data_IF_771312337647
#
_entry.id   IF_771312337647
#
_cell.length_a   1.000
_cell.length_b   1.000
_cell.length_c   1.000
_cell.angle_alpha   90.00
_cell.angle_beta   90.00
_cell.angle_gamma   90.00
#
_symmetry.space_group_name_H-M   'P 1'
#
loop_
_entity.id
_entity.type
_entity.pdbx_description
1 polymer ?
#
# COMPACT_ATOMS: atom_id res chain seq x y z
N UNK A 1 5.91 -10.66 11.41
CA UNK A 1 5.15 -10.14 10.41
C UNK A 1 4.60 -10.52 9.22
N UNK A 2 3.80 -10.31 8.57
CA UNK A 2 3.01 -11.06 7.14
C UNK A 2 4.20 -11.34 6.02
N UNK A 3 4.17 -12.08 5.12
CA UNK A 3 4.60 -12.08 4.26
C UNK A 3 5.07 -11.24 3.04
N UNK A 4 4.35 -10.19 2.87
CA UNK A 4 5.00 -9.06 2.57
C UNK A 4 4.25 -8.16 2.91
N UNK A 5 5.54 -6.84 3.12
CA UNK A 5 4.80 -6.03 3.83
C UNK A 5 6.00 -4.41 2.90
N UNK A 6 5.83 -3.40 3.05
CA UNK A 6 6.54 -2.35 3.12
C UNK A 6 6.96 -1.40 4.34
N UNK A 7 7.98 -0.47 4.65
CA UNK A 7 8.07 0.26 5.73
C UNK A 7 8.41 1.63 5.77
N UNK A 8 8.39 2.65 5.69
CA UNK A 8 7.88 4.20 5.40
C UNK A 8 8.34 4.80 6.75
N UNK A 9 9.18 5.38 6.95
CA UNK A 9 9.99 5.95 7.80
C UNK A 9 10.01 8.13 7.92
N UNK A 10 9.80 8.47 9.09
CA UNK A 10 9.72 9.94 9.36
C UNK A 10 11.19 10.21 8.40
N UNK A 11 12.22 10.31 8.19
CA UNK A 11 13.07 10.69 7.42
C UNK A 11 12.14 10.66 5.87
N UNK A 12 11.61 9.92 5.44
CA UNK A 12 11.24 10.06 4.17
C UNK A 12 9.86 10.88 4.01
N UNK A 13 9.29 10.68 4.93
CA UNK A 13 8.35 11.66 5.43
C UNK A 13 8.39 13.13 5.48
N UNK A 14 9.91 13.41 6.00
CA UNK A 14 10.10 15.21 6.40
C UNK A 14 10.89 15.28 5.21
N UNK A 15 11.40 14.57 4.25
CA UNK A 15 11.59 15.18 2.52
C UNK A 15 10.26 15.14 2.14
N UNK A 16 9.60 14.80 2.14
CA UNK A 16 7.98 15.54 1.58
C UNK A 16 7.43 16.05 2.05
N UNK A 17 7.63 16.55 3.28
CA UNK A 17 7.17 18.40 4.12
C UNK A 17 7.76 18.74 3.90
N UNK A 18 9.53 18.95 3.72
CA UNK A 18 10.44 20.08 3.61
C UNK A 18 9.96 21.06 2.58
N UNK A 19 8.97 21.38 1.87
CA UNK A 19 8.53 22.52 1.22
C UNK A 19 7.41 23.43 1.99
N UNK A 20 7.16 22.46 3.89
CA UNK A 20 6.22 23.21 5.01
C UNK A 20 7.28 23.94 6.06
N UNK A 21 8.27 24.05 5.96
CA UNK A 21 9.14 24.94 6.87
C UNK A 21 10.10 24.18 7.97
N UNK A 22 10.96 23.62 7.89
CA UNK A 22 11.87 22.88 9.08
C UNK A 22 10.85 22.77 10.04
N UNK A 23 9.52 21.96 10.18
CA UNK A 23 9.10 21.58 11.27
C UNK A 23 9.49 20.55 12.07
N UNK A 24 9.42 20.62 13.26
CA UNK A 24 10.45 19.69 14.08
C UNK A 24 8.92 19.08 14.46
N UNK A 25 8.48 17.80 14.46
CA UNK A 25 7.13 17.07 14.84
C UNK A 25 7.59 16.71 16.50
N UNK A 26 6.93 16.55 17.42
CA UNK A 26 6.65 16.09 18.20
C UNK A 26 6.88 14.57 18.51
N UNK A 27 7.25 13.21 19.20
CA UNK A 27 7.29 12.41 19.10
C UNK A 27 5.80 11.65 18.68
N UNK A 28 4.54 12.57 19.76
CA UNK A 28 3.29 12.03 19.60
C UNK A 28 2.66 12.93 18.34
N UNK A 29 3.07 13.76 17.57
CA UNK A 29 2.63 14.43 16.31
C UNK A 29 3.70 13.22 15.34
N UNK A 30 4.58 13.01 15.41
CA UNK A 30 5.15 11.93 14.56
C UNK A 30 4.66 10.33 14.21
N UNK A 31 3.85 10.09 15.26
CA UNK A 31 3.17 8.75 15.53
C UNK A 31 2.11 9.02 14.76
N UNK A 32 1.15 10.27 14.76
CA UNK A 32 -0.16 10.71 14.53
C UNK A 32 0.06 10.70 12.83
N UNK A 33 1.08 11.21 12.44
CA UNK A 33 1.59 11.60 11.10
C UNK A 33 1.40 10.48 9.95
N UNK A 34 2.62 9.11 10.73
CA UNK A 34 2.94 8.37 10.45
C UNK A 34 1.37 7.59 10.32
N UNK A 35 0.72 7.37 11.20
CA UNK A 35 -0.36 6.57 11.23
C UNK A 35 -1.43 6.89 10.21
N UNK A 36 -1.71 8.42 9.95
CA UNK A 36 -2.55 8.82 8.92
C UNK A 36 -1.58 8.86 7.26
N UNK A 37 -0.60 8.86 7.22
CA UNK A 37 0.23 8.66 5.88
C UNK A 37 -0.28 7.09 5.70
N UNK A 38 0.27 5.84 7.01
CA UNK A 38 -0.16 4.59 6.93
C UNK A 38 -1.66 4.34 6.25
N UNK A 39 -3.00 4.88 6.79
CA UNK A 39 -3.47 4.90 6.28
C UNK A 39 -3.73 5.31 4.91
N UNK A 40 -3.46 6.29 4.21
CA UNK A 40 -3.31 6.73 2.64
C UNK A 40 -2.46 5.60 1.96
N UNK A 41 -1.62 4.72 2.81
CA UNK A 41 -0.64 3.75 1.38
C UNK A 41 -1.33 2.57 2.03
N UNK A 42 -2.49 2.58 2.76
CA UNK A 42 -2.94 1.31 2.52
C UNK A 42 -4.07 1.32 2.12
N UNK A 43 -4.96 2.76 1.80
CA UNK A 43 -6.20 2.86 0.55
C UNK A 43 -5.67 2.81 -0.63
N UNK A 44 -4.25 3.23 -0.95
CA UNK A 44 -3.73 3.61 -2.36
C UNK A 44 -3.19 1.70 -2.82
N UNK A 45 -2.89 0.86 -1.36
CA UNK A 45 -2.69 -0.58 -2.06
C UNK A 45 -3.98 -0.84 -2.59
N UNK A 46 -4.64 -1.04 -1.37
CA UNK A 46 -6.37 -1.37 -2.00
C UNK A 46 -6.88 -1.10 -3.38
N UNK A 47 -6.95 0.19 -3.39
CA UNK A 47 -7.12 0.48 -4.84
C UNK A 47 -6.55 -0.33 -6.11
N UNK A 48 -5.46 -0.46 -5.93
CA UNK A 48 -4.78 -1.06 -6.62
C UNK A 48 -5.71 -2.54 -7.00
N UNK A 49 -5.78 -3.38 -5.52
CA UNK A 49 -6.03 -5.02 -6.17
C UNK A 49 -7.45 -4.91 -6.10
N UNK A 50 -8.21 -3.81 -6.02
CA UNK A 50 -9.67 -3.52 -6.56
C UNK A 50 -9.99 -3.11 -7.56
N UNK A 51 -9.00 -1.87 -8.11
CA UNK A 51 -9.65 -0.95 -8.83
C UNK A 51 -8.90 -1.02 -10.24
N UNK A 52 -7.60 -0.51 -9.83
CA UNK A 52 -6.69 0.02 -10.83
C UNK A 52 -5.59 -1.34 -11.94
N UNK A 53 -5.36 -2.28 -11.12
CA UNK A 53 -4.62 -3.25 -11.14
C UNK A 53 -3.69 -2.75 -11.63
N UNK A 54 -2.84 -1.70 -11.13
CA UNK A 54 -1.25 -1.71 -11.71
C UNK A 54 -0.39 -1.24 -10.37
N UNK A 55 0.83 -1.22 -10.78
CA UNK A 55 1.78 -1.79 -9.74
C UNK A 55 2.08 -0.44 -9.40
N UNK A 56 2.98 -0.18 -8.18
CA UNK A 56 3.22 1.56 -7.79
C UNK A 56 4.24 2.40 -8.67
N UNK A 57 4.04 2.01 -10.18
CA UNK A 57 5.19 2.35 -10.78
C UNK A 57 3.89 2.44 -11.61
N UNK A 58 2.77 2.81 -12.16
CA UNK A 58 2.25 2.43 -12.77
C UNK A 58 1.78 1.38 -14.03
N UNK A 59 2.40 1.09 -14.01
CA UNK A 59 2.57 -0.21 -15.04
C UNK A 59 1.35 -1.44 -14.40
N UNK A 60 0.85 -1.91 -15.79
CA UNK A 60 -0.54 -3.06 -15.32
C UNK A 60 -0.02 -4.40 -15.36
N UNK A 61 -0.11 -4.93 -14.24
CA UNK A 61 -0.09 -6.25 -13.76
C UNK A 61 -0.21 -7.52 -15.12
N UNK A 62 0.65 -8.29 -15.06
CA UNK A 62 0.73 -9.04 -16.35
C UNK A 62 -0.53 -9.69 -15.97
N UNK A 63 -1.58 -10.40 -16.96
CA UNK A 63 -2.87 -10.73 -17.00
C UNK A 63 -2.64 -12.08 -16.56
N UNK A 64 -3.85 -13.18 -15.78
CA UNK A 64 -3.92 -14.14 -16.11
C UNK A 64 -3.10 -14.96 -17.05
N UNK A 65 -2.75 -16.14 -17.26
CA UNK A 65 -2.58 -17.13 -18.05
C UNK A 65 -4.61 -17.87 -18.54
N UNK A 66 -4.38 -17.92 -20.00
CA UNK A 66 -6.14 -18.39 -20.17
C UNK A 66 -6.59 -19.51 -19.35
N UNK A 67 -6.03 -20.90 -19.07
CA UNK A 67 -6.22 -21.69 -18.51
C UNK A 67 -6.49 -21.00 -16.89
N UNK A 68 -5.68 -19.97 -16.15
CA UNK A 68 -6.18 -19.63 -15.26
C UNK A 68 -7.53 -18.91 -15.03
N UNK A 69 -7.23 -17.64 -16.49
CA UNK A 69 -8.49 -17.11 -16.28
C UNK A 69 -9.79 -18.02 -16.43
N UNK A 70 -9.78 -19.17 -17.35
CA UNK A 70 -11.40 -19.80 -17.19
C UNK A 70 -11.53 -20.17 -16.13
N UNK A 71 -10.37 -21.05 -15.11
CA UNK A 71 -11.21 -21.74 -14.07
C UNK A 71 -11.53 -20.35 -12.77
N UNK A 72 -10.96 -19.40 -12.57
CA UNK A 72 -11.12 -18.18 -11.83
C UNK A 72 -12.75 -17.67 -12.32
N UNK A 73 -12.96 -17.32 -14.13
CA UNK A 73 -14.11 -17.02 -14.04
C UNK A 73 -15.35 -17.95 -13.95
N UNK A 74 -14.98 -19.76 -13.85
CA UNK A 74 -16.01 -20.09 -13.54
C UNK A 74 -16.18 -20.51 -12.21
N UNK A 75 -15.15 -20.58 -11.56
CA UNK A 75 -15.59 -20.78 -9.90
C UNK A 75 -15.70 -19.54 -9.04
N UNK A 76 -14.80 -18.44 -9.17
CA UNK A 76 -15.35 -17.09 -8.52
C UNK A 76 -15.65 -15.91 -9.70
N UNK A 77 -16.99 -15.88 -10.26
CA UNK A 77 -17.48 -14.82 -10.97
C UNK A 77 -17.45 -13.49 -11.01
N UNK A 78 -17.19 -13.02 -9.66
CA UNK A 78 -16.08 -11.59 -9.99
C UNK A 78 -14.89 -11.50 -9.67
N UNK A 79 -14.04 -12.65 -9.79
CA UNK A 79 -12.76 -12.90 -9.69
C UNK A 79 -11.94 -11.78 -10.52
N UNK A 80 -10.88 -10.93 -10.59
CA UNK A 80 -10.09 -10.16 -11.10
C UNK A 80 -8.52 -10.97 -10.66
N UNK A 81 -7.76 -9.95 -11.10
CA UNK A 81 -6.14 -10.03 -10.43
C UNK A 81 -6.14 -9.60 -9.22
N UNK A 82 -5.70 -10.62 -8.09
CA UNK A 82 -5.36 -10.39 -6.68
C UNK A 82 -6.40 -10.67 -6.03
N UNK A 83 -8.01 -10.21 -6.61
CA UNK A 83 -9.20 -9.78 -6.07
C UNK A 83 -10.07 -11.12 -6.11
N UNK A 84 -9.99 -12.23 -5.23
CA UNK A 84 -11.01 -13.66 -5.57
C UNK A 84 -12.14 -13.47 -5.07
N UNK A 85 -11.87 -12.96 -3.78
CA UNK A 85 -13.10 -12.91 -2.58
C UNK A 85 -12.85 -12.03 -1.92
N UNK A 86 -13.97 -10.87 -2.16
CA UNK A 86 -14.33 -9.62 -1.42
C UNK A 86 -14.06 -9.84 0.49
N UNK A 87 -14.68 -11.14 0.70
CA UNK A 87 -15.07 -10.87 1.97
C UNK A 87 -13.50 -11.25 2.83
N UNK A 88 -12.59 -12.14 1.95
CA UNK A 88 -11.89 -13.17 2.76
C UNK A 88 -10.41 -13.17 1.98
N UNK A 89 -10.48 -11.83 0.78
CA UNK A 89 -9.09 -12.15 0.32
C UNK A 89 -8.20 -11.33 0.40
N UNK A 90 -7.16 -11.29 0.07
CA UNK A 90 -6.13 -9.79 0.03
C UNK A 90 -5.90 -8.98 0.40
N UNK A 91 -7.16 -8.15 -0.12
CA UNK A 91 -7.89 -7.30 -0.43
C UNK A 91 -8.20 -6.54 1.16
N UNK A 92 -8.98 -7.61 1.93
CA UNK A 92 -9.20 -7.68 3.52
C UNK A 92 -7.84 -7.83 4.63
N UNK A 93 -6.77 -8.04 3.99
CA UNK A 93 -5.26 -8.32 4.30
C UNK A 93 -4.28 -6.89 4.94
N UNK A 94 -4.98 -6.38 4.19
CA UNK A 94 -4.03 -4.96 3.80
C UNK A 94 -4.01 -4.17 5.18
N UNK A 95 -3.24 -4.11 5.72
CA UNK A 95 -3.31 -3.09 7.12
C UNK A 95 -1.98 -2.06 7.32
N UNK A 96 -2.17 -1.58 8.07
CA UNK A 96 -0.96 -0.79 8.92
C UNK A 96 -1.04 -0.65 9.78
N UNK A 97 0.60 -0.53 10.42
CA UNK A 97 0.89 -0.25 11.53
C UNK A 97 1.64 0.63 11.77
N UNK A 98 2.13 1.57 12.95
CA UNK A 98 3.02 2.77 13.46
C UNK A 98 3.80 1.66 14.32
N UNK A 99 5.15 1.81 13.98
CA UNK A 99 6.12 1.04 14.39
C UNK A 99 7.34 2.10 15.30
N UNK A 100 7.53 1.97 16.70
CA UNK A 100 7.82 2.66 17.07
C UNK A 100 7.42 4.62 16.72
N UNK A 101 8.36 5.51 17.73
CA UNK A 101 8.51 6.62 16.85
C UNK A 101 8.60 7.10 15.53
N UNK A 102 8.89 6.09 14.63
CA UNK A 102 9.82 6.69 12.98
C UNK A 102 8.80 6.00 11.50
N UNK A 103 8.28 5.18 11.98
CA UNK A 103 8.27 3.80 10.48
C UNK A 103 6.49 3.72 10.68
N UNK A 104 6.20 3.48 9.74
CA UNK A 104 5.27 2.82 9.40
C UNK A 104 5.10 1.96 8.27
N UNK A 105 4.32 0.66 8.87
CA UNK A 105 4.80 -0.63 7.94
C UNK A 105 3.24 -0.89 7.32
N UNK A 106 3.15 -1.07 6.30
CA UNK A 106 1.98 -1.85 5.50
C UNK A 106 2.09 -3.23 4.97
N UNK A 107 1.44 -4.09 5.16
CA UNK A 107 1.59 -4.86 4.40
C UNK A 107 0.07 -5.79 4.56
N UNK A 108 0.86 -7.34 4.24
CA UNK A 108 -0.52 -8.44 4.74
C UNK A 108 0.12 -9.63 5.57
N UNK A 109 -0.80 -9.80 6.31
CA UNK A 109 -0.41 -11.34 6.96
C UNK A 109 -0.61 -12.66 6.50
N UNK A 110 -1.39 -12.76 5.32
CA UNK A 110 -1.12 -13.91 3.94
C UNK A 110 -0.41 -14.35 3.74
N UNK A 111 0.05 -15.25 3.74
CA UNK A 111 0.94 -16.43 3.60
C UNK A 111 1.57 -16.31 1.58
N UNK A 112 0.73 -16.27 0.96
CA UNK A 112 0.56 -16.02 -0.18
C UNK A 112 0.58 -14.64 -0.93
N UNK A 113 0.56 -13.41 0.10
CA UNK A 113 0.82 -11.66 -0.76
C UNK A 113 2.36 -11.83 -1.07
N UNK A 114 3.32 -12.67 -0.56
CA UNK A 114 4.75 -12.41 -0.85
C UNK A 114 5.00 -13.19 -2.31
N UNK A 115 4.16 -14.24 -2.37
CA UNK A 115 3.97 -14.67 -3.81
C UNK A 115 3.64 -13.69 -4.89
N UNK A 116 3.08 -12.80 -4.74
CA UNK A 116 2.21 -12.23 -5.10
C UNK A 116 2.94 -10.93 -5.69
N UNK A 117 3.90 -10.58 -4.51
CA UNK A 117 4.55 -9.17 -4.39
C UNK A 117 5.64 -9.04 -5.06
N UNK A 118 6.25 -10.69 -5.33
CA UNK A 118 7.80 -10.85 -5.93
C UNK A 118 7.45 -11.91 -6.67
N UNK A 119 6.48 -12.26 -7.19
CA UNK A 119 6.47 -13.68 -8.44
C UNK A 119 7.42 -14.70 -7.37
N UNK A 120 6.71 -16.01 -8.53
CA UNK A 120 7.47 -17.16 -8.11
C UNK A 120 8.32 -17.49 -9.43
N UNK A 121 8.34 -18.91 -9.69
CA UNK A 121 9.08 -19.45 -11.23
C UNK A 121 7.96 -19.81 -11.92
N UNK A 122 6.76 -19.90 -11.56
CA UNK A 122 4.77 -20.15 -12.17
C UNK A 122 4.04 -18.79 -11.80
N UNK A 123 4.87 -17.88 -11.73
CA UNK A 123 3.71 -17.09 -11.32
C UNK A 123 4.21 -15.80 -11.68
N UNK A 124 3.74 -14.46 -12.74
CA UNK A 124 4.50 -13.45 -12.42
C UNK A 124 4.69 -12.25 -11.20
N UNK A 125 5.37 -12.00 -10.92
CA UNK A 125 5.30 -10.65 -10.23
C UNK A 125 3.96 -9.82 -10.56
N UNK A 126 3.16 -9.25 -9.47
CA UNK A 126 2.43 -8.41 -9.39
C UNK A 126 2.35 -7.75 -8.27
N UNK A 127 2.88 -7.05 -8.27
CA UNK A 127 3.73 -6.00 -6.65
C UNK A 127 2.12 -5.12 -6.76
N UNK A 128 1.88 -4.83 -5.43
CA UNK A 128 1.15 -3.92 -5.26
C UNK A 128 1.51 -3.37 -3.74
N UNK A 129 2.41 -3.80 -3.04
CA UNK A 129 3.04 -2.79 -2.10
C UNK A 129 4.20 -1.89 -2.86
N UNK A 130 3.99 -0.50 -2.23
CA UNK A 130 5.29 0.32 -2.58
C UNK A 130 4.72 1.87 -3.09
N UNK A 131 4.93 2.69 -2.50
CA UNK A 131 5.02 4.20 -2.85
C UNK A 131 5.04 4.65 -4.23
N UNK A 132 4.78 4.84 -5.37
CA UNK A 132 4.87 5.24 -6.53
C UNK A 132 5.20 7.10 -7.12
N UNK A 133 5.67 7.08 -7.82
CA UNK A 133 5.34 8.78 -8.11
C UNK A 133 3.68 9.49 -8.36
N UNK A 134 2.97 8.42 -8.80
CA UNK A 134 1.50 8.80 -8.24
C UNK A 134 0.86 9.01 -7.31
N UNK A 135 1.52 7.81 -6.11
CA UNK A 135 1.04 8.22 -5.20
C UNK A 135 1.56 9.66 -4.09
N UNK A 136 2.85 9.95 -4.12
CA UNK A 136 3.47 10.73 -3.78
C UNK A 136 2.62 12.57 -3.57
N UNK A 137 2.02 12.59 -4.69
CA UNK A 137 1.34 13.44 -4.55
C UNK A 137 0.31 13.69 -3.28
N UNK A 138 -0.40 12.67 -3.34
CA UNK A 138 -1.80 12.38 -2.36
C UNK A 138 -1.08 11.70 -0.92
N UNK A 139 0.00 11.68 -0.72
CA UNK A 139 0.99 11.97 0.34
C UNK A 139 1.33 13.11 1.12
N UNK A 140 1.92 14.00 -0.11
CA UNK A 140 2.40 15.49 0.51
C UNK A 140 1.38 16.37 0.65
N UNK A 141 -0.32 16.01 0.21
CA UNK A 141 -1.19 16.53 0.33
C UNK A 141 -1.91 16.22 1.63
N UNK A 142 -1.63 14.82 1.90
CA UNK A 142 -1.73 14.10 3.56
C UNK A 142 -1.04 14.86 4.59
N UNK A 143 -0.25 15.11 4.34
CA UNK A 143 1.24 15.77 5.12
C UNK A 143 0.89 17.20 5.51
N UNK A 144 0.72 17.80 4.37
CA UNK A 144 0.26 19.25 4.41
C UNK A 144 -1.22 19.77 5.06
N UNK A 145 -2.24 18.55 5.09
CA UNK A 145 -3.44 18.60 6.20
C UNK A 145 -3.02 18.29 7.27
N UNK A 146 -2.26 17.40 7.82
CA UNK A 146 -1.98 17.11 9.20
C UNK A 146 -1.42 18.23 9.60
N UNK A 147 -0.30 19.43 8.78
CA UNK A 147 0.39 20.03 9.08
C UNK A 147 -0.06 21.26 9.83
N UNK A 148 -1.08 21.70 8.56
CA UNK A 148 -2.47 22.77 9.05
C UNK A 148 -3.40 22.13 10.20
N UNK A 149 -3.41 20.85 10.78
CA UNK A 149 -4.69 20.96 11.97
C UNK A 149 -3.59 20.92 13.07
N UNK A 150 -2.40 20.52 13.11
CA UNK A 150 -1.73 20.41 14.47
C UNK A 150 -0.63 21.22 14.48
N UNK A 151 -0.39 22.28 13.04
CA UNK A 151 0.28 23.85 13.72
C UNK A 151 -0.53 24.64 13.50
N UNK A 152 -0.64 25.04 14.71
CA UNK A 152 -1.54 26.80 14.47
C UNK A 152 -0.17 27.61 15.55
#
# INVERSE_FOLDING_TARGET
>A
MGSAAIEVNVSEMEKLARRLNDFMLSGGDKGRLLNSLGMVIEEQTKDRIEFTKLNPEGRKWDPWKESTRRYMQKKFKKASLLYRDPSKGLLNSIEHQVKGSDSVIIGSSKEYAGFHQEGTRKMAARKFLGVGVADIAELQDAVARFMMRHVS
#
